data_IF_244127131219
#
_entry.id   IF_244127131219
#
_cell.length_a   1.000
_cell.length_b   1.000
_cell.length_c   1.000
_cell.angle_alpha   90.00
_cell.angle_beta   90.00
_cell.angle_gamma   90.00
#
_symmetry.space_group_name_H-M   'P 1'
#
loop_
_entity.id
_entity.type
_entity.pdbx_description
1 polymer ?
#
# COMPACT_ATOMS: atom_id res chain seq x y z
N UNK A 1 2.07 -5.68 14.89
CA UNK A 1 2.26 -5.76 13.44
C UNK A 1 1.57 -6.60 13.44
N UNK A 2 0.58 -6.96 12.27
CA UNK A 2 -0.29 -7.58 11.66
C UNK A 2 0.54 -7.96 10.71
N UNK A 3 0.53 -9.42 10.72
CA UNK A 3 1.24 -9.72 9.27
C UNK A 3 0.18 -9.67 8.19
N UNK A 4 0.20 -8.69 6.78
CA UNK A 4 -0.95 -8.59 6.11
C UNK A 4 -0.33 -9.83 4.95
N UNK A 5 -1.20 -10.00 4.04
CA UNK A 5 -1.33 -11.17 3.01
C UNK A 5 -0.09 -12.15 2.55
N UNK A 6 -0.46 -13.32 1.76
CA UNK A 6 0.99 -13.58 1.59
C UNK A 6 1.74 -12.81 0.54
N UNK A 7 0.94 -11.96 -0.29
CA UNK A 7 1.83 -11.05 -0.92
C UNK A 7 2.35 -9.97 -0.69
N UNK A 8 2.25 -9.44 0.92
CA UNK A 8 2.85 -8.24 2.01
C UNK A 8 3.89 -9.12 2.60
N UNK A 9 3.59 -10.26 2.94
CA UNK A 9 4.21 -11.31 3.98
C UNK A 9 5.31 -11.79 3.36
N UNK A 10 5.25 -11.88 1.66
CA UNK A 10 6.20 -12.03 1.07
C UNK A 10 7.29 -10.93 0.93
N UNK A 11 6.69 -9.81 0.40
CA UNK A 11 7.04 -8.64 0.23
C UNK A 11 8.04 -8.06 1.69
N UNK A 12 7.48 -8.56 2.64
CA UNK A 12 7.52 -8.79 4.42
C UNK A 12 8.87 -9.51 4.76
N UNK A 13 8.75 -10.83 4.05
CA UNK A 13 9.09 -12.40 5.05
C UNK A 13 10.10 -12.76 3.67
N UNK A 14 10.36 -12.07 2.76
CA UNK A 14 11.79 -12.45 1.86
C UNK A 14 12.74 -11.82 3.16
N UNK A 15 13.52 -13.40 4.08
CA UNK A 15 14.33 -12.78 4.90
C UNK A 15 15.66 -12.21 3.66
N UNK A 16 16.20 -11.15 4.07
CA UNK A 16 17.29 -10.44 3.72
C UNK A 16 18.69 -11.83 3.95
N UNK A 17 19.08 -12.27 2.79
CA UNK A 17 20.32 -12.95 2.81
C UNK A 17 21.65 -11.63 2.92
N UNK A 18 22.03 -12.23 4.01
CA UNK A 18 23.35 -11.56 4.59
C UNK A 18 24.47 -12.18 3.83
N UNK A 19 24.86 -12.03 2.76
CA UNK A 19 25.84 -12.55 1.85
C UNK A 19 27.45 -11.67 2.55
N UNK A 20 27.48 -12.42 3.43
CA UNK A 20 29.21 -12.31 3.79
C UNK A 20 30.38 -11.69 3.48
N UNK A 21 30.21 -10.83 2.73
CA UNK A 21 30.87 -9.71 2.32
C UNK A 21 31.20 -8.50 3.34
N UNK A 22 32.58 -8.65 4.22
CA UNK A 22 32.85 -8.07 4.62
C UNK A 22 33.75 -7.27 4.08
N UNK A 23 33.12 -5.68 4.08
CA UNK A 23 33.80 -4.79 3.68
C UNK A 23 34.95 -4.62 4.52
N UNK A 24 36.06 -3.71 3.48
CA UNK A 24 37.21 -3.50 4.56
C UNK A 24 36.82 -2.15 5.46
N UNK A 25 37.23 -2.10 7.06
CA UNK A 25 37.04 -0.97 8.26
C UNK A 25 38.08 0.17 7.01
N UNK A 26 37.02 1.62 7.12
CA UNK A 26 37.46 2.65 6.19
C UNK A 26 38.15 3.42 7.63
N UNK A 27 38.15 2.97 8.82
CA UNK A 27 37.97 4.07 9.59
C UNK A 27 37.19 5.33 9.75
N UNK A 28 36.09 5.00 9.32
CA UNK A 28 35.18 5.92 9.32
C UNK A 28 33.76 5.73 9.24
N UNK A 29 33.06 5.88 10.44
CA UNK A 29 31.49 5.29 11.14
C UNK A 29 30.90 5.61 10.09
N UNK A 30 30.58 6.58 8.82
CA UNK A 30 29.93 7.11 7.96
C UNK A 30 29.58 5.67 7.30
N UNK A 31 31.07 4.78 7.04
CA UNK A 31 30.77 3.96 6.02
C UNK A 31 31.00 2.49 6.65
N UNK A 32 31.51 2.55 8.05
CA UNK A 32 31.65 1.25 8.44
C UNK A 32 30.41 0.62 9.44
N UNK A 33 29.25 1.85 9.41
CA UNK A 33 28.19 1.11 10.12
C UNK A 33 26.98 1.22 8.97
N UNK A 34 27.26 1.46 7.76
CA UNK A 34 26.78 1.66 6.49
C UNK A 34 25.95 0.49 6.26
N UNK A 35 24.83 0.31 5.98
CA UNK A 35 24.11 -1.16 5.18
C UNK A 35 24.00 -0.36 3.92
N UNK A 36 24.12 -1.60 2.59
CA UNK A 36 23.49 -1.81 1.79
C UNK A 36 22.19 -2.45 1.49
N UNK A 37 21.06 -2.34 1.43
CA UNK A 37 19.92 -3.56 0.84
C UNK A 37 19.50 -3.39 -0.01
N UNK A 38 18.68 -4.18 -0.87
CA UNK A 38 18.34 -3.93 -2.29
C UNK A 38 17.14 -5.31 -2.78
N UNK A 39 17.17 -5.33 -3.66
CA UNK A 39 16.04 -6.46 -4.69
C UNK A 39 15.99 -6.53 -5.90
N UNK A 40 16.10 -7.93 -6.47
CA UNK A 40 15.69 -8.26 -7.59
C UNK A 40 14.05 -8.55 -7.47
N UNK A 41 13.63 -8.11 -8.82
CA UNK A 41 12.26 -8.22 -8.67
C UNK A 41 11.61 -8.76 -10.20
N UNK A 42 11.16 -9.40 -10.31
CA UNK A 42 9.86 -10.03 -11.48
C UNK A 42 8.76 -9.95 -11.34
N UNK A 43 7.58 -9.03 -11.77
CA UNK A 43 6.03 -9.19 -11.75
C UNK A 43 5.45 -9.10 -12.79
N UNK A 44 4.77 -10.09 -12.91
CA UNK A 44 3.99 -10.03 -14.60
C UNK A 44 2.18 -10.65 -13.79
N UNK A 45 1.78 -9.63 -15.01
CA UNK A 45 0.64 -9.59 -14.49
C UNK A 45 -0.53 -10.27 -15.88
N UNK A 46 -1.12 -10.97 -15.62
CA UNK A 46 -2.22 -11.10 -16.71
C UNK A 46 -3.91 -11.15 -16.31
N UNK A 47 -4.30 -9.67 -16.57
CA UNK A 47 -5.79 -9.79 -16.14
C UNK A 47 -6.61 -9.35 -17.29
N UNK A 48 -7.60 -10.03 -17.26
CA UNK A 48 -9.12 -9.77 -18.39
C UNK A 48 -9.88 -9.10 -17.71
N UNK A 49 -10.51 -8.25 -18.41
CA UNK A 49 -11.81 -8.09 -17.50
C UNK A 49 -12.83 -7.89 -18.79
N UNK A 50 -14.35 -8.16 -18.04
CA UNK A 50 -15.43 -8.35 -18.77
C UNK A 50 -15.58 -6.70 -19.83
N UNK A 51 -16.18 -6.93 -20.93
CA UNK A 51 -16.20 -5.59 -21.54
C UNK A 51 -18.05 -5.59 -21.34
N UNK A 52 -18.08 -4.79 -19.60
CA UNK A 52 -19.91 -4.77 -19.67
C UNK A 52 -20.46 -5.75 -19.06
N UNK A 53 -21.27 -5.88 -18.55
CA UNK A 53 -22.29 -6.28 -17.37
C UNK A 53 -22.57 -7.82 -18.35
N UNK A 54 -22.92 -8.03 -19.61
CA UNK A 54 -23.36 -8.69 -20.06
C UNK A 54 -22.20 -9.11 -21.29
N UNK A 55 -20.78 -8.70 -21.36
CA UNK A 55 -19.76 -8.65 -22.09
C UNK A 55 -18.76 -9.98 -22.08
N UNK A 56 -18.30 -10.35 -23.35
CA UNK A 56 -16.96 -11.37 -23.11
C UNK A 56 -15.85 -10.74 -22.38
N UNK A 57 -15.12 -11.51 -21.45
CA UNK A 57 -13.81 -11.02 -21.18
C UNK A 57 -12.67 -10.64 -22.05
N UNK A 58 -12.04 -9.59 -22.39
CA UNK A 58 -11.33 -8.80 -22.91
C UNK A 58 -10.00 -8.56 -22.33
N UNK A 59 -8.91 -8.55 -22.98
CA UNK A 59 -7.22 -8.55 -22.48
C UNK A 59 -7.16 -6.98 -22.27
N UNK A 60 -6.83 -6.87 -20.60
CA UNK A 60 -7.10 -5.90 -19.67
C UNK A 60 -5.73 -5.17 -19.82
N UNK A 61 -4.89 -6.26 -18.58
CA UNK A 61 -3.37 -5.64 -18.30
C UNK A 61 -3.13 -7.30 -18.76
N UNK A 62 -1.28 -6.75 -19.75
CA UNK A 62 -0.87 -8.31 -19.78
C UNK A 62 0.58 -7.92 -20.05
N UNK A 63 1.21 -8.04 -18.54
CA UNK A 63 2.57 -7.55 -18.95
C UNK A 63 3.72 -8.33 -17.79
N UNK A 64 4.91 -8.06 -18.23
CA UNK A 64 6.00 -9.00 -16.98
C UNK A 64 6.94 -7.87 -16.87
N UNK A 65 7.38 -6.95 -15.98
CA UNK A 65 8.32 -6.15 -15.20
C UNK A 65 9.28 -6.82 -14.40
N UNK A 66 10.71 -6.71 -14.78
CA UNK A 66 12.12 -7.32 -13.83
C UNK A 66 12.24 -5.45 -13.32
N UNK A 67 12.79 -5.52 -12.24
CA UNK A 67 12.63 -4.89 -10.72
C UNK A 67 14.22 -4.90 -10.71
N UNK A 68 15.28 -3.98 -9.89
CA UNK A 68 16.00 -3.74 -9.28
C UNK A 68 16.18 -2.41 -8.32
N UNK A 69 16.30 -3.33 -7.30
CA UNK A 69 16.64 -1.72 -6.28
C UNK A 69 17.78 -1.64 -5.83
N UNK A 70 18.46 -0.41 -4.70
CA UNK A 70 19.28 -0.61 -4.06
C UNK A 70 19.48 0.54 -3.39
N UNK A 71 19.69 0.33 -1.82
CA UNK A 71 19.38 1.26 -1.16
C UNK A 71 20.92 1.73 -0.19
N UNK A 72 21.21 2.77 0.11
CA UNK A 72 22.34 2.57 0.99
C UNK A 72 21.61 3.59 2.40
N UNK A 73 22.11 3.12 3.38
CA UNK A 73 22.21 3.46 4.75
C UNK A 73 23.03 3.87 5.05
N UNK A 74 23.93 5.01 5.41
CA UNK A 74 24.82 5.51 6.02
C UNK A 74 24.78 5.28 7.68
N UNK A 75 26.07 4.72 7.87
CA UNK A 75 26.12 5.37 9.58
C UNK A 75 26.17 7.16 9.68
N UNK A 76 26.48 7.13 10.52
CA UNK A 76 26.07 8.34 11.55
C UNK A 76 27.81 8.89 11.71
N UNK A 77 27.56 10.13 11.20
CA UNK A 77 28.96 11.22 11.10
C UNK A 77 29.15 11.90 12.72
N UNK A 78 29.65 11.76 13.72
CA UNK A 78 30.07 12.43 14.86
C UNK A 78 28.75 11.88 15.99
N UNK A 79 27.95 10.45 15.40
CA UNK A 79 27.00 9.88 15.95
C UNK A 79 25.93 10.34 16.15
N UNK A 80 25.71 11.82 15.18
CA UNK A 80 23.93 12.50 14.88
C UNK A 80 23.43 12.38 13.54
N UNK A 81 24.66 12.73 12.74
CA UNK A 81 24.58 12.81 11.14
C UNK A 81 24.61 11.73 10.23
N UNK A 82 23.70 11.73 9.43
CA UNK A 82 23.97 10.46 8.40
C UNK A 82 23.13 11.29 6.98
N UNK A 83 23.31 10.59 5.57
CA UNK A 83 22.71 10.40 4.44
C UNK A 83 22.41 8.76 3.95
N UNK A 84 20.65 8.77 3.30
CA UNK A 84 20.47 7.89 2.85
C UNK A 84 20.15 8.11 0.99
N UNK A 85 20.61 6.98 0.36
CA UNK A 85 19.82 7.17 -0.95
C UNK A 85 19.64 5.76 -1.42
N UNK A 86 18.45 5.74 -2.31
CA UNK A 86 17.48 4.94 -2.73
C UNK A 86 17.13 5.07 -4.14
N UNK A 87 17.81 4.09 -5.30
CA UNK A 87 17.12 4.11 -6.61
C UNK A 87 16.75 2.66 -6.72
N UNK A 88 16.03 2.50 -7.78
CA UNK A 88 15.57 1.13 -8.24
C UNK A 88 14.84 2.06 -9.89
N UNK A 89 15.41 0.56 -10.31
CA UNK A 89 15.30 0.62 -12.30
C UNK A 89 14.54 -0.54 -12.80
N UNK A 90 13.67 -0.42 -13.44
CA UNK A 90 12.21 -1.35 -14.12
C UNK A 90 12.88 -1.47 -15.73
N UNK A 91 12.56 -2.73 -15.93
CA UNK A 91 12.47 -2.88 -17.44
C UNK A 91 11.44 -4.18 -17.53
N UNK A 92 10.50 -3.58 -18.65
CA UNK A 92 9.73 -4.46 -19.47
C UNK A 92 10.25 -5.32 -19.98
N UNK A 93 9.99 -6.56 -20.01
CA UNK A 93 10.21 -7.85 -20.83
C UNK A 93 9.45 -8.32 -21.78
N UNK A 94 8.20 -7.63 -21.64
CA UNK A 94 7.19 -7.95 -22.57
C UNK A 94 5.66 -7.19 -21.75
N UNK A 95 5.19 -6.35 -22.77
CA UNK A 95 3.81 -5.83 -22.59
C UNK A 95 2.70 -6.29 -23.91
N UNK A 96 1.30 -6.55 -24.11
CA UNK A 96 0.41 -6.73 -24.79
C UNK A 96 -1.07 -6.25 -24.35
N UNK A 97 -1.01 -5.70 -23.05
CA UNK A 97 -1.98 -5.03 -22.92
C UNK A 97 -2.66 -4.38 -23.20
N UNK A 98 -4.58 -3.60 -23.51
CA UNK A 98 -4.97 -2.79 -23.84
C UNK A 98 -4.51 -1.75 -22.80
N UNK A 99 -4.51 -2.20 -21.54
CA UNK A 99 -4.11 -0.87 -20.34
C UNK A 99 -2.61 -1.11 -20.23
N UNK A 100 -1.65 0.06 -20.74
CA UNK A 100 -0.48 0.17 -20.24
C UNK A 100 -0.28 0.11 -18.63
N UNK A 101 -1.21 0.75 -18.13
CA UNK A 101 -1.20 0.82 -16.82
C UNK A 101 -0.57 -0.48 -16.02
N UNK A 102 0.90 -0.18 -15.14
CA UNK A 102 1.46 -1.25 -14.21
C UNK A 102 1.65 -0.53 -13.16
N UNK A 103 0.85 -0.83 -11.93
CA UNK A 103 1.71 -0.85 -10.62
C UNK A 103 3.19 -0.75 -10.55
N UNK A 104 4.18 -1.55 -11.36
CA UNK A 104 5.32 -2.06 -11.18
C UNK A 104 6.42 -1.42 -12.60
N UNK A 105 5.26 -0.69 -13.27
CA UNK A 105 6.62 -0.09 -14.54
C UNK A 105 6.48 0.87 -14.42
N UNK A 106 7.60 2.25 -14.59
CA UNK A 106 7.76 3.16 -15.13
C UNK A 106 7.15 3.68 -16.50
N UNK A 107 6.46 4.81 -16.18
CA UNK A 107 5.56 5.20 -17.32
C UNK A 107 5.83 6.73 -17.58
N UNK A 108 5.71 7.12 -18.97
CA UNK A 108 5.59 8.83 -19.70
C UNK A 108 4.60 9.27 -19.23
N UNK A 109 4.34 10.29 -19.06
CA UNK A 109 3.14 11.45 -19.21
C UNK A 109 1.69 11.12 -20.28
N UNK A 110 2.11 10.35 -20.82
CA UNK A 110 1.23 9.82 -21.81
C UNK A 110 0.31 8.51 -21.44
N UNK A 111 1.53 7.92 -20.41
CA UNK A 111 0.66 6.10 -19.68
C UNK A 111 1.48 5.49 -20.17
N UNK A 112 2.52 5.73 -21.30
CA UNK A 112 3.14 4.55 -21.81
C UNK A 112 4.62 3.70 -20.81
N UNK A 113 4.60 2.55 -21.22
CA UNK A 113 5.15 1.94 -20.03
C UNK A 113 6.75 2.34 -20.74
N UNK A 114 7.54 2.83 -19.79
CA UNK A 114 8.70 3.46 -20.01
C UNK A 114 10.27 1.99 -19.23
N UNK A 115 11.40 1.99 -20.01
CA UNK A 115 12.05 1.51 -19.09
C UNK A 115 13.02 2.66 -18.26
N UNK A 116 13.74 2.48 -17.29
CA UNK A 116 14.49 3.67 -16.65
C UNK A 116 14.55 3.03 -15.59
N UNK A 117 15.00 4.18 -14.86
CA UNK A 117 15.63 4.38 -13.02
C UNK A 117 14.94 5.75 -12.36
N UNK A 118 14.34 5.77 -11.35
CA UNK A 118 13.68 6.27 -10.38
C UNK A 118 14.61 6.54 -9.23
N UNK A 119 14.72 7.71 -8.23
CA UNK A 119 15.38 8.24 -7.26
C UNK A 119 14.16 8.07 -6.77
N UNK A 120 14.01 7.19 -5.70
CA UNK A 120 12.65 6.89 -4.21
C UNK A 120 13.11 7.65 -2.93
N UNK A 121 14.78 7.45 -2.65
CA UNK A 121 15.10 8.33 -1.52
C UNK A 121 16.46 9.05 -1.78
N UNK A 122 16.55 10.13 -1.12
CA UNK A 122 17.42 11.08 -1.47
C UNK A 122 17.27 12.05 0.18
N UNK A 123 17.68 11.87 1.36
CA UNK A 123 17.41 12.52 2.39
C UNK A 123 18.63 12.42 3.41
N UNK A 124 19.00 13.38 4.35
CA UNK A 124 19.31 13.40 5.30
C UNK A 124 19.07 12.99 7.17
N UNK A 125 19.45 12.36 7.80
CA UNK A 125 19.09 11.84 9.26
C UNK A 125 19.94 12.15 9.98
N UNK A 126 18.65 12.54 10.86
CA UNK A 126 19.46 12.94 12.34
C UNK A 126 18.99 12.31 13.24
N UNK A 127 20.10 12.19 14.10
CA UNK A 127 19.76 10.93 15.26
C UNK A 127 20.30 11.73 16.91
N UNK A 128 19.22 12.33 17.81
CA UNK A 128 19.33 13.06 18.99
C UNK A 128 19.04 12.06 20.22
N UNK A 129 19.35 10.63 20.08
CA UNK A 129 18.66 9.24 21.06
C UNK A 129 17.36 9.27 20.48
N UNK A 130 16.22 9.92 21.86
CA UNK A 130 14.82 9.49 21.12
C UNK A 130 14.38 10.94 20.46
N UNK A 131 14.73 11.63 19.95
CA UNK A 131 14.38 12.15 18.87
C UNK A 131 15.02 12.24 17.58
N UNK A 132 14.51 12.02 16.19
CA UNK A 132 14.89 11.64 14.94
C UNK A 132 14.65 12.81 14.02
N UNK A 133 15.11 13.30 13.10
CA UNK A 133 14.81 14.18 11.89
C UNK A 133 14.89 13.72 10.73
N UNK A 134 14.37 13.54 9.87
CA UNK A 134 14.64 13.22 8.56
C UNK A 134 14.26 14.44 7.06
N UNK A 135 15.12 14.89 6.49
CA UNK A 135 14.84 15.93 5.21
C UNK A 135 15.13 15.58 3.95
N UNK A 136 14.53 15.59 3.12
CA UNK A 136 14.77 14.86 1.22
C UNK A 136 13.42 14.67 1.15
N UNK A 137 13.88 13.64 -0.07
CA UNK A 137 12.93 12.84 -0.74
C UNK A 137 13.19 11.27 0.45
N UNK A 138 11.51 10.93 1.19
CA UNK A 138 11.60 10.04 1.98
C UNK A 138 10.38 9.98 2.11
N UNK A 139 10.25 8.62 2.67
CA UNK A 139 8.75 7.98 3.38
C UNK A 139 8.40 8.41 4.89
N UNK A 140 7.24 8.56 5.03
CA UNK A 140 6.72 8.69 6.17
C UNK A 140 7.22 7.39 7.28
N UNK A 141 7.51 7.37 8.19
CA UNK A 141 7.85 6.02 9.37
C UNK A 141 7.12 6.01 10.37
N UNK A 142 7.02 7.06 11.02
CA UNK A 142 6.16 7.33 12.31
C UNK A 142 4.90 7.36 12.16
N UNK A 143 3.87 7.44 13.18
CA UNK A 143 2.72 7.34 13.32
C UNK A 143 1.73 8.40 12.68
N UNK A 144 0.86 8.86 11.78
CA UNK A 144 0.41 9.41 11.31
C UNK A 144 -0.71 9.02 10.39
N UNK A 145 -1.00 9.77 9.01
CA UNK A 145 -2.67 9.83 8.21
C UNK A 145 -1.70 9.39 6.62
N UNK A 146 -0.01 10.37 6.78
CA UNK A 146 0.45 10.22 5.34
C UNK A 146 1.09 8.90 5.11
N UNK A 147 0.97 8.38 4.01
CA UNK A 147 1.78 7.61 3.76
C UNK A 147 1.72 7.37 2.60
N UNK A 148 2.12 5.94 1.48
CA UNK A 148 2.87 5.80 0.05
C UNK A 148 1.76 4.49 -0.84
N UNK A 149 1.87 4.57 -1.96
CA UNK A 149 1.05 3.64 -2.91
C UNK A 149 1.40 2.24 -2.38
N UNK A 150 0.81 1.16 -2.68
CA UNK A 150 0.98 0.17 -2.88
C UNK A 150 1.46 -0.51 -4.11
N UNK A 151 3.22 -0.80 -3.91
CA UNK A 151 3.85 -1.40 -4.59
C UNK A 151 5.19 -1.89 -4.25
N UNK A 152 6.15 -2.46 -5.30
CA UNK A 152 7.34 -2.52 -4.56
C UNK A 152 8.27 -1.21 -4.72
N UNK A 153 7.87 -0.55 -5.33
CA UNK A 153 8.67 0.34 -5.17
C UNK A 153 7.84 1.12 -4.82
N UNK A 154 7.93 2.23 -3.53
CA UNK A 154 7.75 3.15 -2.60
C UNK A 154 7.46 4.71 -3.43
N UNK A 155 6.31 4.95 -3.41
CA UNK A 155 6.59 6.42 -3.96
C UNK A 155 6.87 7.12 -2.64
N UNK A 156 7.50 8.51 -3.31
CA UNK A 156 8.63 9.32 -2.71
C UNK A 156 7.84 10.92 -2.21
N UNK A 157 8.33 11.19 -1.16
CA UNK A 157 7.94 12.71 -0.98
C UNK A 157 8.62 13.86 -0.49
N UNK A 158 8.63 15.11 -1.08
CA UNK A 158 9.61 16.02 -1.11
C UNK A 158 9.08 16.28 0.32
N UNK A 159 10.09 16.66 2.14
CA UNK A 159 9.42 17.17 2.91
C UNK A 159 10.68 16.46 4.12
N UNK A 160 10.21 16.59 5.02
CA UNK A 160 10.54 16.31 6.23
C UNK A 160 9.64 15.78 7.22
N UNK A 161 10.34 14.66 8.20
CA UNK A 161 9.64 14.05 9.32
C UNK A 161 10.72 14.29 10.60
N UNK A 162 9.48 14.57 11.63
CA UNK A 162 10.08 14.52 13.30
C UNK A 162 9.66 13.39 14.02
N UNK A 163 10.45 12.89 14.25
CA UNK A 163 9.80 11.40 15.09
C UNK A 163 10.25 11.16 16.44
N UNK A 164 9.53 11.02 18.00
CA UNK A 164 10.05 10.85 19.45
C UNK A 164 9.78 9.67 19.61
N UNK A 165 10.53 8.78 20.26
CA UNK A 165 10.10 7.28 20.67
C UNK A 165 11.11 7.07 21.89
N UNK A 166 9.97 7.21 23.03
CA UNK A 166 10.34 6.26 24.21
C UNK A 166 9.50 5.63 25.01
N UNK A 167 9.83 4.93 25.69
CA UNK A 167 8.87 3.78 26.82
C UNK A 167 7.73 3.62 25.96
N UNK A 168 7.86 3.01 24.99
CA UNK A 168 6.30 2.52 24.11
C UNK A 168 5.34 3.57 23.55
N UNK A 169 5.72 5.08 23.93
CA UNK A 169 4.99 5.84 23.16
C UNK A 169 5.75 6.24 21.98
N UNK A 170 5.82 6.33 20.71
CA UNK A 170 5.86 7.14 19.27
C UNK A 170 4.80 8.05 19.12
N UNK A 171 5.77 9.20 19.16
CA UNK A 171 5.10 10.13 18.13
C UNK A 171 6.00 10.95 16.51
N UNK A 172 4.82 11.59 15.79
CA UNK A 172 5.94 11.76 15.05
C UNK A 172 5.26 13.37 14.17
N UNK A 173 5.65 14.07 13.54
CA UNK A 173 5.25 15.24 12.81
C UNK A 173 5.88 14.69 11.32
N UNK A 174 4.95 15.02 10.16
CA UNK A 174 5.47 14.63 8.73
C UNK A 174 4.90 16.53 8.11
N UNK A 175 5.52 17.03 7.34
CA UNK A 175 5.31 17.84 6.13
C UNK A 175 6.25 17.40 5.06
N UNK A 176 5.26 17.85 3.80
CA UNK A 176 5.84 17.53 2.48
C UNK A 176 5.33 18.46 1.75
N UNK A 177 5.44 19.10 0.71
CA UNK A 177 5.16 19.74 -0.28
C UNK A 177 5.19 19.33 -1.77
N UNK A 178 5.35 17.65 -2.29
CA UNK A 178 5.90 17.73 -3.34
C UNK A 178 5.58 16.00 -2.97
N UNK A 179 4.76 15.28 -4.23
CA UNK A 179 4.76 13.89 -4.22
C UNK A 179 5.14 13.19 -5.51
N UNK A 180 5.76 11.81 -5.38
CA UNK A 180 6.08 11.11 -6.65
C UNK A 180 5.60 9.77 -6.66
N UNK A 181 4.81 9.11 -7.54
CA UNK A 181 3.99 7.81 -7.35
C UNK A 181 5.01 7.13 -8.14
N UNK A 182 5.20 5.42 -7.40
CA UNK A 182 6.17 4.47 -7.60
C UNK A 182 6.50 4.78 -9.70
N UNK A 183 5.44 4.92 -10.02
CA UNK A 183 5.40 4.50 -11.79
C UNK A 183 5.81 6.02 -12.42
N UNK A 184 5.94 7.19 -11.71
CA UNK A 184 6.33 8.37 -12.67
C UNK A 184 8.04 8.73 -12.04
N UNK A 185 8.65 9.56 -13.00
CA UNK A 185 9.86 10.13 -13.18
C UNK A 185 9.97 11.37 -11.76
N UNK A 186 9.46 12.00 -12.35
CA UNK A 186 8.91 13.41 -11.92
C UNK A 186 8.20 13.65 -10.14
N UNK A 187 8.90 14.68 -9.44
CA UNK A 187 8.11 14.99 -8.03
C UNK A 187 6.83 15.87 -8.98
N UNK A 188 5.87 15.73 -8.29
CA UNK A 188 4.66 16.86 -8.89
C UNK A 188 4.21 17.54 -7.51
N UNK A 189 3.94 18.76 -7.76
CA UNK A 189 2.87 19.22 -6.72
C UNK A 189 1.92 18.32 -6.08
N UNK A 190 1.32 18.24 -4.80
CA UNK A 190 -0.15 18.28 -4.75
C UNK A 190 -0.85 19.19 -4.98
N UNK A 191 -2.09 18.16 -5.50
CA UNK A 191 -2.89 19.24 -6.07
C UNK A 191 -4.72 18.62 -5.36
N UNK A 192 -5.90 19.22 -5.30
CA UNK A 192 -7.24 19.50 -5.15
C UNK A 192 -7.89 18.89 -6.10
N UNK A 193 -9.08 18.37 -6.01
CA UNK A 193 -9.65 17.57 -6.60
C UNK A 193 -10.01 18.85 -8.12
N UNK A 194 -10.43 20.34 -8.27
CA UNK A 194 -10.29 21.21 -8.69
C UNK A 194 -8.69 21.34 -9.87
N UNK A 195 -7.60 20.75 -9.51
CA UNK A 195 -6.50 20.98 -9.89
C UNK A 195 -5.67 22.08 -9.44
N UNK A 196 -6.39 22.58 -8.48
CA UNK A 196 -5.45 24.05 -7.63
C UNK A 196 -4.09 23.11 -7.08
N UNK A 197 -3.09 23.57 -6.84
CA UNK A 197 -1.91 23.45 -6.47
C UNK A 197 -1.84 23.36 -4.59
N UNK A 198 -1.69 22.65 -4.07
CA UNK A 198 -1.59 22.73 -2.62
C UNK A 198 0.33 23.13 -2.01
N UNK A 199 0.53 23.65 -1.12
CA UNK A 199 1.59 24.42 -0.73
C UNK A 199 2.05 23.16 0.47
N UNK A 200 1.23 22.77 0.93
CA UNK A 200 1.68 21.45 1.43
C UNK A 200 0.46 19.98 2.03
N UNK A 201 1.22 19.37 2.41
CA UNK A 201 0.30 18.17 3.16
C UNK A 201 1.11 18.21 4.74
N UNK A 202 0.67 17.83 5.45
CA UNK A 202 1.24 17.73 7.32
C UNK A 202 0.62 16.37 7.69
N UNK A 203 1.47 15.48 8.54
CA UNK A 203 0.42 14.58 9.51
C UNK A 203 1.21 14.57 10.78
N UNK A 204 0.23 15.04 11.71
CA UNK A 204 0.52 14.42 13.41
C UNK A 204 -0.01 13.56 13.99
N UNK A 205 0.94 12.34 14.67
CA UNK A 205 0.15 11.31 15.12
C UNK A 205 1.11 11.03 16.45
N UNK A 206 0.21 10.23 17.08
CA UNK A 206 1.16 9.51 18.49
C UNK A 206 0.24 7.65 18.46
N UNK A 207 1.28 7.20 18.73
CA UNK A 207 1.18 5.76 19.32
C UNK A 207 1.53 5.13 20.41
N UNK A 208 1.00 4.58 21.49
CA UNK A 208 1.29 3.64 22.63
C UNK A 208 1.57 2.55 22.51
N UNK A 209 2.26 1.49 22.87
CA UNK A 209 2.29 0.03 22.96
C UNK A 209 2.40 -0.27 24.32
N UNK A 210 1.62 -0.95 24.85
CA UNK A 210 1.53 -1.64 26.32
C UNK A 210 1.86 -2.78 26.29
N UNK A 211 2.66 -3.08 27.56
CA UNK A 211 2.99 -4.12 28.02
C UNK A 211 2.12 -5.14 27.45
N UNK A 212 1.11 -4.90 28.09
CA UNK A 212 -0.23 -6.34 27.55
C UNK A 212 -0.61 -6.83 26.44
N UNK A 213 0.25 -5.99 25.60
CA UNK A 213 -0.10 -5.63 23.73
C UNK A 213 -1.28 -5.38 23.34
N UNK A 214 -1.75 -4.04 24.15
CA UNK A 214 -2.54 -3.71 23.39
C UNK A 214 -1.48 -2.42 22.95
N UNK A 215 -2.35 -1.77 21.81
CA UNK A 215 -1.80 -0.61 21.36
C UNK A 215 -3.08 0.50 20.66
N UNK A 216 -2.70 2.07 21.22
CA UNK A 216 -3.34 2.89 20.37
C UNK A 216 -2.61 3.78 19.97
N UNK A 217 -2.99 4.34 18.58
CA UNK A 217 -2.82 5.32 17.29
C UNK A 217 -3.81 6.23 17.10
N UNK A 218 -3.68 7.32 17.15
CA UNK A 218 -4.21 8.34 16.69
C UNK A 218 -3.33 9.01 15.92
N UNK A 219 -3.95 10.03 14.83
CA UNK A 219 -3.59 10.52 14.14
C UNK A 219 -4.51 11.66 13.42
N UNK A 220 -4.03 12.84 13.14
CA UNK A 220 -4.39 13.98 12.21
C UNK A 220 -3.91 14.60 10.95
N UNK A 221 -4.16 14.86 10.19
CA UNK A 221 -3.57 15.62 9.09
C UNK A 221 -3.90 16.31 7.94
N UNK A 222 -3.33 16.84 7.41
CA UNK A 222 -4.48 17.85 6.26
C UNK A 222 -3.59 18.38 5.00
N UNK A 223 -4.13 18.40 4.11
CA UNK A 223 -3.76 19.01 2.48
C UNK A 223 -4.71 20.25 2.33
N UNK A 224 -3.56 21.33 2.50
CA UNK A 224 -3.66 22.45 2.42
C UNK A 224 -5.68 23.29 1.51
N UNK A 225 -5.87 23.40 2.35
CA UNK A 225 -7.71 23.91 2.24
C UNK A 225 -8.60 23.04 1.58
N UNK A 226 -7.97 21.85 1.00
CA UNK A 226 -8.40 20.48 0.74
C UNK A 226 -9.22 19.77 1.41
N UNK A 227 -8.71 19.13 2.42
CA UNK A 227 -9.22 18.10 3.11
C UNK A 227 -8.42 17.74 4.55
N UNK A 228 -9.18 17.59 5.54
CA UNK A 228 -8.63 16.69 7.01
C UNK A 228 -8.91 15.59 6.90
N UNK A 229 -7.43 15.21 7.58
CA UNK A 229 -7.84 13.51 7.40
C UNK A 229 -7.46 12.78 9.08
N UNK A 230 -8.22 12.05 9.54
CA UNK A 230 -8.32 11.39 10.45
C UNK A 230 -7.90 10.00 10.89
N UNK A 231 -7.18 9.34 11.64
CA UNK A 231 -7.19 7.81 12.25
C UNK A 231 -7.29 7.92 13.46
N UNK A 232 -7.57 6.79 13.81
CA UNK A 232 -7.85 6.02 14.89
C UNK A 232 -7.72 4.40 14.80
N UNK A 233 -6.33 3.85 15.75
CA UNK A 233 -6.34 2.38 15.68
C UNK A 233 -6.63 1.76 17.01
N UNK A 234 -6.97 0.66 17.10
CA UNK A 234 -7.16 0.11 18.63
C UNK A 234 -6.82 -1.09 18.27
N UNK A 235 -5.32 -1.96 18.22
CA UNK A 235 -4.83 -3.05 18.49
C UNK A 235 -4.66 -3.86 19.61
N UNK A 236 -4.67 -5.35 19.67
CA UNK A 236 -4.29 -5.67 20.27
C UNK A 236 -3.86 -7.13 19.95
N UNK A 237 -1.94 -7.32 20.18
CA UNK A 237 -1.63 -8.96 19.87
C UNK A 237 -1.25 -9.77 21.19
N UNK A 238 -1.58 -10.75 20.80
CA UNK A 238 -1.03 -12.02 22.10
C UNK A 238 -1.21 -13.71 21.42
N UNK A 239 0.13 -14.27 21.59
CA UNK A 239 0.14 -15.64 21.07
C UNK A 239 -0.17 -16.36 19.69
N UNK A 240 0.14 -15.40 19.12
CA UNK A 240 -0.71 -15.48 17.51
C UNK A 240 -1.53 -15.43 17.04
N UNK A 241 -2.91 -14.75 17.97
CA UNK A 241 -3.30 -13.77 17.62
C UNK A 241 -3.26 -12.23 17.60
N UNK A 242 -3.12 -11.42 16.35
CA UNK A 242 -3.67 -10.11 16.06
C UNK A 242 -5.28 -9.27 15.98
N UNK A 243 -5.70 -8.29 17.00
CA UNK A 243 -6.99 -8.05 16.38
C UNK A 243 -6.93 -6.48 16.40
N UNK A 244 -7.38 -5.82 15.87
CA UNK A 244 -7.65 -4.12 15.53
C UNK A 244 -9.18 -3.59 14.97
N UNK A 245 -9.80 -2.78 15.90
CA UNK A 245 -9.99 -1.45 15.21
C UNK A 245 -9.89 -0.65 14.49
N UNK A 246 -9.77 0.07 13.39
CA UNK A 246 -9.63 0.88 12.88
C UNK A 246 -10.85 1.84 12.52
N UNK A 247 -10.38 2.97 12.35
CA UNK A 247 -11.59 4.20 12.03
C UNK A 247 -10.16 5.19 10.74
N UNK A 248 -11.36 5.63 10.11
CA UNK A 248 -10.65 6.47 9.12
C UNK A 248 -11.44 7.65 8.80
N UNK A 249 -11.14 8.90 8.66
CA UNK A 249 -11.56 9.88 8.35
C UNK A 249 -11.24 10.66 7.42
N UNK A 250 -12.45 11.48 6.03
CA UNK A 250 -11.86 12.67 5.77
C UNK A 250 -13.01 13.15 5.56
N UNK A 251 -13.02 14.84 5.90
CA UNK A 251 -13.62 16.19 6.26
C UNK A 251 -12.75 17.37 5.10
N UNK A 252 -13.77 17.30 3.70
CA UNK A 252 -13.12 18.51 2.60
C UNK A 252 -13.61 19.52 3.38
N UNK A 253 -12.51 20.84 2.76
CA UNK A 253 -13.13 21.95 3.60
C UNK A 253 -13.89 22.82 2.59
N UNK A 254 -14.77 22.34 1.51
CA UNK A 254 -15.81 23.02 0.65
C UNK A 254 -17.20 22.53 1.15
N UNK A 255 -18.04 23.23 1.02
CA UNK A 255 -19.58 22.83 1.04
C UNK A 255 -20.77 23.58 0.26
N UNK A 256 -19.57 23.41 -1.07
CA UNK A 256 -20.27 24.61 -1.70
C UNK A 256 -20.50 24.19 -3.67
N UNK A 257 -20.87 22.51 -3.10
CA UNK A 257 -21.10 21.94 -4.71
C UNK A 257 -20.02 22.22 -5.72
N UNK A 258 -18.49 22.51 -5.39
CA UNK A 258 -17.57 22.98 -6.10
C UNK A 258 -16.78 20.97 -6.37
N UNK A 259 -16.14 20.71 -7.16
CA UNK A 259 -15.26 19.93 -7.36
C UNK A 259 -14.68 19.56 -6.27
N UNK A 260 -14.17 20.51 -5.02
CA UNK A 260 -13.76 20.23 -4.39
C UNK A 260 -14.20 19.42 -2.99
N UNK A 261 -15.73 19.61 -3.11
CA UNK A 261 -17.11 19.24 -2.48
C UNK A 261 -16.67 17.91 -2.51
N UNK A 262 -16.52 16.91 -1.83
CA UNK A 262 -16.09 15.63 -2.09
C UNK A 262 -17.45 14.94 -1.39
N UNK A 263 -17.56 15.23 0.12
CA UNK A 263 -18.45 14.46 0.68
C UNK A 263 -19.57 15.52 1.43
N UNK A 264 -20.89 14.51 1.68
CA UNK A 264 -22.28 15.30 2.65
C UNK A 264 -21.63 15.03 3.86
N UNK A 265 -20.85 15.77 4.67
CA UNK A 265 -19.91 15.69 5.74
C UNK A 265 -19.05 14.95 5.87
N UNK A 266 -18.48 14.43 6.90
CA UNK A 266 -17.42 13.29 6.93
C UNK A 266 -17.31 12.35 6.47
N UNK A 267 -16.76 11.70 4.96
CA UNK A 267 -16.35 10.61 5.00
C UNK A 267 -15.91 9.84 5.61
N UNK A 268 -15.79 8.88 6.07
CA UNK A 268 -15.40 7.72 6.73
C UNK A 268 -15.85 6.05 6.55
N UNK A 269 -14.22 5.35 6.86
CA UNK A 269 -14.51 3.86 6.75
C UNK A 269 -14.26 3.53 8.41
N UNK A 270 -14.99 2.37 8.87
CA UNK A 270 -14.34 1.52 10.08
C UNK A 270 -14.18 -0.06 9.79
N UNK A 271 -13.04 -0.61 10.25
CA UNK A 271 -12.46 -1.35 9.84
C UNK A 271 -12.07 -2.48 11.24
N UNK A 272 -12.55 -3.99 10.68
CA UNK A 272 -12.04 -4.89 12.38
C UNK A 272 -11.18 -5.52 11.36
N UNK A 273 -9.72 -5.98 11.70
CA UNK A 273 -9.03 -6.69 11.34
C UNK A 273 -8.38 -7.55 12.50
N UNK A 274 -8.68 -9.36 11.84
CA UNK A 274 -7.71 -10.24 12.70
C UNK A 274 -6.61 -11.00 11.84
N UNK A 275 -6.27 -11.91 12.63
CA UNK A 275 -5.03 -12.78 12.23
C UNK A 275 -4.66 -13.53 13.10
N UNK A 276 -4.95 -14.82 13.18
CA UNK A 276 -4.99 -15.95 14.07
C UNK A 276 -3.89 -17.17 13.44
N UNK A 277 -2.22 -17.11 14.26
CA UNK A 277 -1.46 -18.22 13.61
C UNK A 277 -1.78 -19.45 14.61
N UNK A 278 -2.17 -20.61 14.09
CA UNK A 278 -1.97 -21.69 14.57
C UNK A 278 -1.92 -22.79 14.34
N UNK A 279 -0.75 -24.19 14.90
CA UNK A 279 0.06 -24.29 14.00
C UNK A 279 0.86 -23.85 12.75
N UNK A 280 0.58 -24.72 11.60
CA UNK A 280 0.75 -24.71 10.24
C UNK A 280 -0.13 -23.61 9.60
N UNK A 281 -1.40 -23.23 10.11
CA UNK A 281 -2.32 -22.24 9.85
C UNK A 281 -2.09 -20.68 10.01
N UNK A 282 -2.45 -20.09 9.21
CA UNK A 282 -2.98 -18.88 9.60
C UNK A 282 -4.36 -18.50 8.93
N UNK A 283 -4.84 -17.82 9.79
CA UNK A 283 -5.98 -17.51 9.60
C UNK A 283 -6.62 -15.90 9.62
N UNK A 284 -7.71 -15.47 8.60
CA UNK A 284 -7.68 -13.63 8.57
C UNK A 284 -9.32 -13.91 8.47
N UNK A 285 -9.66 -12.93 9.48
CA UNK A 285 -11.50 -12.69 9.14
C UNK A 285 -11.53 -10.93 9.48
N UNK A 286 -11.80 -9.96 8.32
CA UNK A 286 -11.95 -9.07 8.46
C UNK A 286 -13.11 -8.28 8.16
N UNK A 287 -13.17 -7.06 8.62
CA UNK A 287 -15.27 -6.46 7.99
C UNK A 287 -14.73 -5.05 8.06
N UNK A 288 -15.34 -4.03 6.96
CA UNK A 288 -15.10 -2.87 6.46
C UNK A 288 -17.02 -2.23 6.26
N UNK A 289 -16.76 -1.15 7.02
CA UNK A 289 -17.99 -0.07 6.68
C UNK A 289 -17.64 1.25 6.20
N UNK A 290 -18.54 1.35 5.19
CA UNK A 290 -18.38 2.66 4.25
C UNK A 290 -19.21 3.30 4.27
N UNK A 291 -18.63 4.96 4.72
CA UNK A 291 -19.73 6.15 4.41
C UNK A 291 -18.80 7.17 3.47
N UNK A 292 -19.36 7.11 2.10
CA UNK A 292 -18.86 8.41 1.31
C UNK A 292 -19.84 9.26 0.43
N UNK A 293 -20.97 8.86 0.66
CA UNK A 293 -22.05 9.85 0.48
C UNK A 293 -21.28 11.24 -0.12
N UNK A 294 -22.03 11.65 -1.43
CA UNK A 294 -21.34 12.85 -2.18
C UNK A 294 -20.81 12.72 -3.70
N UNK A 295 -20.12 13.64 -3.63
CA UNK A 295 -19.57 13.93 -5.42
C UNK A 295 -18.79 12.75 -5.49
N UNK A 296 -17.96 12.14 -4.56
CA UNK A 296 -16.88 11.10 -4.52
C UNK A 296 -17.65 9.69 -4.86
N UNK A 297 -18.88 9.55 -4.24
CA UNK A 297 -19.69 7.83 -4.11
C UNK A 297 -18.47 7.28 -3.45
N UNK A 298 -17.39 7.23 -3.43
CA UNK A 298 -16.66 5.99 -2.63
C UNK A 298 -15.33 6.74 -1.88
N UNK A 299 -14.91 6.02 -0.69
CA UNK A 299 -14.22 6.27 0.13
C UNK A 299 -12.28 6.60 -0.08
N UNK A 300 -11.96 7.73 0.10
CA UNK A 300 -10.33 7.33 -0.47
C UNK A 300 -9.85 8.14 0.08
N UNK A 301 -9.12 7.48 1.25
CA UNK A 301 -7.91 7.83 2.13
C UNK A 301 -6.92 8.60 1.98
N UNK A 302 -7.06 10.26 1.18
CA UNK A 302 -5.84 10.67 0.58
C UNK A 302 -5.47 12.31 1.23
N UNK A 303 -4.42 12.31 0.88
CA UNK A 303 -4.92 14.09 1.37
C UNK A 303 -4.22 14.76 0.06
N UNK A 304 -4.43 13.88 -1.17
CA UNK A 304 -4.24 15.18 -2.20
C UNK A 304 -5.14 14.48 -3.58
N UNK A 305 -5.10 15.00 -4.35
CA UNK A 305 -6.17 14.57 -5.71
C UNK A 305 -4.78 14.67 -6.84
N UNK A 306 -4.92 12.99 -7.28
CA UNK A 306 -4.43 12.45 -8.66
C UNK A 306 -4.72 11.02 -8.48
N UNK A 307 -4.71 10.84 -9.99
CA UNK A 307 -4.94 8.99 -10.27
C UNK A 307 -3.40 8.76 -9.56
N UNK A 308 -3.28 7.86 -8.75
CA UNK A 308 -1.60 7.25 -8.52
C UNK A 308 -1.16 8.14 -7.36
N UNK A 309 -1.46 9.30 -6.78
CA UNK A 309 -0.50 9.78 -5.71
C UNK A 309 -0.87 8.76 -4.00
N UNK A 310 -0.52 9.42 -3.17
CA UNK A 310 -0.44 9.25 -2.01
C UNK A 310 -1.46 8.33 -1.62
N UNK A 311 -1.26 7.50 -1.21
CA UNK A 311 -2.21 6.35 -0.46
C UNK A 311 -3.02 6.87 1.04
N UNK A 312 -2.38 7.70 1.47
CA UNK A 312 -2.58 8.11 2.70
C UNK A 312 -1.81 6.44 3.90
N UNK A 313 -2.06 6.86 5.38
CA UNK A 313 -1.82 5.56 5.68
C UNK A 313 -2.87 4.90 6.20
N UNK A 314 -3.32 4.44 4.74
CA UNK A 314 -4.61 3.68 4.81
C UNK A 314 -4.26 1.73 4.79
N UNK A 315 -4.24 1.40 6.08
CA UNK A 315 -3.64 -0.27 6.26
C UNK A 315 -4.66 -1.55 5.34
N UNK A 316 -5.88 -0.96 5.17
CA UNK A 316 -6.93 -1.70 4.59
C UNK A 316 -6.64 -2.19 3.11
N UNK A 317 -6.00 -3.63 2.97
CA UNK A 317 -5.88 -4.41 1.74
C UNK A 317 -5.93 -5.74 1.55
N UNK A 318 -7.12 -6.07 0.75
CA UNK A 318 -7.70 -7.83 0.83
C UNK A 318 -7.29 -8.07 -0.58
N UNK A 319 -6.27 -7.20 -1.63
CA UNK A 319 -5.55 -7.58 -3.52
C UNK A 319 -6.98 -8.75 -3.49
N UNK A 320 -8.15 -8.06 -3.09
CA UNK A 320 -9.57 -9.08 -4.10
C UNK A 320 -10.15 -8.33 -5.06
N UNK A 321 -9.14 -7.21 -6.04
CA UNK A 321 -9.26 -6.64 -6.89
C UNK A 321 -10.07 -4.84 -6.46
N UNK A 322 -11.30 -5.06 -5.89
CA UNK A 322 -12.00 -3.88 -5.49
C UNK A 322 -11.68 -3.42 -4.10
N UNK A 323 -11.55 -2.24 -4.11
CA UNK A 323 -11.20 -1.46 -2.31
C UNK A 323 -12.63 -1.61 -1.74
N UNK A 324 -13.72 -2.16 -2.12
CA UNK A 324 -14.83 -2.41 -1.16
C UNK A 324 -15.06 -1.13 -0.14
N UNK A 325 -15.20 0.17 -1.15
CA UNK A 325 -15.10 1.82 -0.66
C UNK A 325 -16.13 2.34 -0.91
N UNK A 326 -17.11 1.87 -1.43
CA UNK A 326 -18.54 2.22 -2.17
C UNK A 326 -19.47 2.91 -0.83
N UNK A 327 -20.44 4.16 -0.76
CA UNK A 327 -20.46 4.83 -0.19
C UNK A 327 -22.29 3.40 0.32
N UNK A 328 -22.46 3.44 2.11
CA UNK A 328 -23.23 2.77 2.49
C UNK A 328 -22.42 1.18 2.49
N UNK A 329 -21.50 0.88 1.77
CA UNK A 329 -21.19 -0.46 1.62
C UNK A 329 -20.82 -1.08 2.79
N UNK A 330 -21.07 -2.33 3.19
CA UNK A 330 -20.65 -3.18 4.37
C UNK A 330 -19.49 -4.14 3.17
N UNK A 331 -18.90 -5.09 3.80
CA UNK A 331 -17.69 -5.87 3.44
C UNK A 331 -17.06 -6.65 4.54
N UNK A 332 -16.79 -7.58 3.98
CA UNK A 332 -16.22 -8.93 4.63
C UNK A 332 -15.27 -9.66 3.96
N UNK A 333 -13.84 -10.05 4.68
CA UNK A 333 -13.05 -10.80 4.31
C UNK A 333 -12.37 -11.90 4.95
N UNK A 334 -12.33 -13.26 4.60
CA UNK A 334 -11.71 -14.20 5.80
C UNK A 334 -10.73 -14.99 4.47
N UNK A 335 -9.76 -15.67 5.13
CA UNK A 335 -8.79 -16.26 4.46
C UNK A 335 -8.04 -17.29 5.03
N UNK A 336 -7.38 -18.59 4.52
CA UNK A 336 -6.77 -19.52 5.28
C UNK A 336 -5.52 -20.03 4.49
N UNK A 337 -4.49 -19.74 5.35
CA UNK A 337 -3.08 -19.88 4.30
C UNK A 337 -2.01 -20.95 5.58
N UNK A 338 -1.50 -22.21 4.52
CA UNK A 338 -1.21 -23.33 5.43
C UNK A 338 0.48 -23.38 5.00
N UNK A 339 1.10 -23.68 5.69
CA UNK A 339 2.69 -23.74 5.80
C UNK A 339 2.91 -25.59 5.63
N UNK A 340 3.51 -25.95 4.59
CA UNK A 340 4.07 -27.41 3.94
C UNK A 340 5.08 -27.92 5.07
N UNK A 341 5.70 -27.49 5.67
CA UNK A 341 6.90 -27.60 6.20
C UNK A 341 7.05 -28.66 7.31
N UNK A 342 5.84 -28.89 7.86
CA UNK A 342 5.88 -30.49 8.97
C UNK A 342 5.39 -31.53 7.99
N UNK A 343 4.98 -31.16 6.81
CA UNK A 343 5.05 -32.23 5.99
C UNK A 343 6.34 -32.56 5.22
N UNK A 344 7.41 -32.08 5.19
CA UNK A 344 8.73 -32.45 4.59
C UNK A 344 8.99 -30.91 3.41
N UNK A 345 7.67 -30.24 3.31
CA UNK A 345 7.99 -29.76 2.25
C UNK A 345 8.05 -28.34 2.34
N UNK A 346 9.04 -27.71 3.61
CA UNK A 346 10.06 -26.36 3.74
C UNK A 346 9.59 -25.55 2.33
N UNK A 347 9.32 -24.02 3.21
CA UNK A 347 9.12 -23.46 1.70
C UNK A 347 8.05 -23.46 0.96
N UNK A 348 7.46 -24.55 1.16
CA UNK A 348 5.88 -23.96 0.21
C UNK A 348 4.74 -23.42 0.88
N UNK A 349 3.95 -23.31 1.02
CA UNK A 349 2.65 -22.22 1.31
C UNK A 349 1.80 -22.35 0.22
N UNK A 350 0.66 -22.57 0.33
CA UNK A 350 -0.85 -22.15 -0.06
C UNK A 350 -1.92 -21.61 0.29
N UNK A 351 -2.47 -21.03 -0.07
CA UNK A 351 -3.93 -20.02 0.80
C UNK A 351 -5.37 -19.80 -0.17
N UNK A 352 -5.95 -19.90 0.47
CA UNK A 352 -7.38 -18.88 -0.18
C UNK A 352 -7.89 -17.97 0.48
N UNK A 353 -8.91 -17.16 -0.36
CA UNK A 353 -9.48 -15.83 0.51
C UNK A 353 -10.47 -15.61 -0.11
N UNK A 354 -11.47 -14.80 0.10
CA UNK A 354 -12.98 -14.42 -0.61
C UNK A 354 -13.14 -13.41 0.01
N UNK A 355 -13.30 -11.90 0.15
CA UNK A 355 -14.05 -10.33 -0.13
C UNK A 355 -15.55 -10.90 -0.75
N UNK A 356 -15.97 -9.90 0.08
CA UNK A 356 -17.69 -9.73 -0.43
C UNK A 356 -18.38 -8.77 -0.14
N UNK A 357 -18.63 -7.67 -0.83
CA UNK A 357 -19.12 -6.15 -0.15
C UNK A 357 -20.58 -6.52 -0.67
N UNK A 358 -21.42 -5.51 0.30
CA UNK A 358 -23.12 -5.39 -0.31
C UNK A 358 -23.54 -4.00 0.36
N UNK A 359 -24.51 -3.79 -0.16
CA UNK A 359 -25.31 -2.65 0.40
C UNK A 359 -25.16 -1.12 0.04
N UNK A 360 -24.18 -1.11 -1.11
CA UNK A 360 -23.74 -0.18 -1.64
C UNK A 360 -24.71 0.73 -2.15
N UNK A 361 -25.14 2.09 -2.34
CA UNK A 361 -26.16 2.65 -2.85
C UNK A 361 -25.56 3.20 -4.03
N UNK A 362 -26.76 3.58 -5.40
CA UNK A 362 -25.95 3.80 -6.31
C UNK A 362 -26.14 5.67 -6.43
N UNK A 363 -25.44 6.59 -6.28
CA UNK A 363 -24.86 8.08 -6.35
C UNK A 363 -25.98 8.37 -7.58
N UNK A 364 -26.29 7.77 -8.84
CA UNK A 364 -27.12 8.40 -10.01
C UNK A 364 -28.69 7.76 -9.19
N UNK A 365 -29.55 8.72 -8.91
CA UNK A 365 -30.50 9.00 -8.76
C UNK A 365 -31.58 8.33 -9.48
N UNK A 366 -31.66 8.13 -10.83
CA UNK A 366 -32.11 7.51 -11.80
C UNK A 366 -32.40 6.11 -11.46
N UNK A 367 -31.07 5.55 -11.24
CA UNK A 367 -31.09 4.38 -11.01
C UNK A 367 -31.20 3.38 -9.09
N UNK A 368 -33.03 3.94 -8.72
CA UNK A 368 -32.82 3.59 -7.47
C UNK A 368 -33.17 2.22 -6.76
N UNK A 369 -33.29 1.24 -8.23
CA UNK A 369 -33.54 -0.38 -7.44
C UNK A 369 -31.95 -1.26 -7.35
N UNK A 370 -30.97 -0.76 -7.47
CA UNK A 370 -29.72 -1.67 -7.56
C UNK A 370 -29.07 -0.85 -6.66
N UNK A 371 -28.56 -2.05 -5.49
CA UNK A 371 -27.48 -2.06 -4.71
C UNK A 371 -26.45 -2.82 -5.26
N UNK A 372 -25.27 -2.38 -4.76
CA UNK A 372 -23.97 -2.95 -5.40
C UNK A 372 -23.69 -4.19 -4.26
N UNK A 373 -23.10 -5.46 -5.51
CA UNK A 373 -23.08 -6.78 -4.44
C UNK A 373 -21.36 -6.77 -5.26
N UNK A 374 -20.35 -6.82 -4.32
CA UNK A 374 -19.16 -7.81 -5.39
C UNK A 374 -18.41 -8.69 -4.40
N UNK A 375 -18.13 -9.43 -4.97
CA UNK A 375 -17.07 -10.44 -4.69
C UNK A 375 -15.67 -11.14 -5.73
N UNK A 376 -15.10 -11.45 -4.90
CA UNK A 376 -13.38 -11.74 -5.09
C UNK A 376 -13.19 -13.00 -4.33
N UNK A 377 -12.85 -14.33 -5.05
CA UNK A 377 -11.66 -15.21 -5.03
C UNK A 377 -10.85 -15.62 -5.06
N UNK A 378 -9.97 -15.52 -4.10
CA UNK A 378 -8.08 -15.51 -4.38
C UNK A 378 -7.74 -16.73 -3.94
N UNK A 379 -6.91 -17.45 -4.58
CA UNK A 379 -5.70 -18.15 -4.36
C UNK A 379 -4.31 -18.21 -4.49
N UNK A 380 -3.19 -18.31 -3.07
CA UNK A 380 -2.21 -17.79 -3.08
C UNK A 380 -1.36 -19.33 -3.00
N UNK A 381 -0.28 -19.16 -4.05
CA UNK A 381 0.44 -20.70 -3.84
C UNK A 381 2.20 -19.88 -3.65
N UNK A 382 3.26 -19.93 -2.92
CA UNK A 382 4.64 -19.55 -2.78
C UNK A 382 4.97 -20.77 -2.29
N UNK A 383 6.43 -20.66 -3.02
CA UNK A 383 7.75 -20.81 -2.39
C UNK A 383 9.11 -20.65 -2.48
N UNK A 384 9.79 -20.43 -0.95
CA UNK A 384 10.81 -19.59 -0.64
C UNK A 384 12.04 -20.36 -1.05
N UNK A 385 12.95 -20.22 -1.11
CA UNK A 385 13.90 -21.25 -1.18
C UNK A 385 14.91 -21.54 -0.20
N UNK A 386 15.33 -22.82 0.19
CA UNK A 386 15.90 -22.98 1.10
C UNK A 386 16.97 -22.89 1.63
N UNK A 387 17.48 -23.17 0.40
CA UNK A 387 19.40 -23.43 0.21
C UNK A 387 20.03 -22.89 -0.87
N UNK A 388 21.34 -23.06 -0.83
CA UNK A 388 22.08 -22.53 -2.32
C UNK A 388 21.83 -21.30 -2.61
N UNK A 389 21.99 -20.32 -3.80
CA UNK A 389 22.51 -19.25 -3.90
C UNK A 389 21.44 -18.38 -3.89
N UNK A 390 19.97 -18.95 -4.24
CA UNK A 390 18.75 -18.67 -4.23
C UNK A 390 18.05 -18.25 -2.69
N UNK A 391 18.54 -19.27 -1.89
CA UNK A 391 17.88 -19.50 -0.76
C UNK A 391 17.59 -17.83 0.27
N UNK A 392 15.99 -18.04 0.40
CA UNK A 392 15.44 -16.60 0.97
C UNK A 392 14.61 -16.00 -0.07
N UNK A 393 15.24 -16.00 -1.48
CA UNK A 393 14.31 -15.55 -3.04
C UNK A 393 12.98 -16.55 -2.76
N UNK A 394 12.04 -15.95 -2.82
CA UNK A 394 10.31 -16.14 -3.13
C UNK A 394 9.51 -16.01 -4.11
N UNK A 395 9.11 -17.28 -4.78
CA UNK A 395 7.99 -17.07 -5.80
C UNK A 395 6.67 -16.88 -5.45
N UNK A 396 6.16 -16.23 -5.92
CA UNK A 396 4.12 -16.95 -5.66
C UNK A 396 3.46 -16.43 -6.68
N UNK A 397 2.98 -17.03 -6.78
CA UNK A 397 1.41 -17.27 -7.47
C UNK A 397 0.21 -16.34 -6.78
N UNK A 398 -0.72 -15.27 -7.15
CA UNK A 398 -1.88 -15.07 -6.74
C UNK A 398 -2.88 -14.91 -7.81
N UNK A 399 -4.12 -15.28 -7.89
CA UNK A 399 -4.97 -15.39 -9.22
C UNK A 399 -6.32 -15.07 -7.88
N UNK A 400 -7.14 -14.51 -8.68
CA UNK A 400 -8.28 -13.21 -8.13
C UNK A 400 -9.23 -13.76 -9.69
N UNK A 401 -10.56 -14.61 -8.69
CA UNK A 401 -11.60 -13.92 -10.00
C UNK A 401 -12.40 -12.74 -8.83
N UNK A 402 -13.14 -12.16 -9.58
CA UNK A 402 -13.98 -10.96 -9.42
C UNK A 402 -14.93 -10.55 -10.03
N UNK A 403 -16.42 -10.72 -9.28
CA UNK A 403 -17.42 -10.32 -9.84
C UNK A 403 -18.11 -8.99 -9.39
N UNK A 404 -18.50 -8.34 -10.27
CA UNK A 404 -19.55 -7.08 -9.94
C UNK A 404 -20.37 -7.32 -10.02
N UNK A 405 -21.35 -7.71 -9.31
CA UNK A 405 -23.08 -8.54 -9.68
C UNK A 405 -24.00 -7.03 -9.64
N UNK A 406 -23.35 -6.07 -10.80
CA UNK A 406 -24.73 -4.93 -11.28
C UNK A 406 -24.50 -5.20 -13.22
N UNK A 407 -25.54 -4.68 -13.05
CA UNK A 407 -25.71 -4.54 -14.74
C UNK A 407 -25.68 -3.16 -15.19
N UNK A 408 -25.04 -2.56 -14.21
CA UNK A 408 -24.68 -1.08 -14.51
C UNK A 408 -23.06 -1.31 -15.14
N UNK A 409 -22.42 -0.29 -15.89
CA UNK A 409 -21.36 -0.61 -16.76
C UNK A 409 -19.96 0.34 -15.60
N UNK A 410 -18.90 -0.17 -15.86
CA UNK A 410 -18.05 -0.01 -14.78
C UNK A 410 -17.56 2.03 -15.32
N UNK A 411 -16.95 2.44 -13.77
CA UNK A 411 -16.47 3.68 -13.99
C UNK A 411 -18.09 4.33 -14.30
N UNK A 412 -18.83 4.49 -14.16
CA UNK A 412 -20.48 5.04 -14.21
C UNK A 412 -20.39 6.43 -12.93
N UNK A 413 -21.48 6.87 -12.75
CA UNK A 413 -22.44 7.85 -11.84
C UNK A 413 -22.55 7.00 -10.71
N UNK A 414 -23.55 5.78 -11.15
CA UNK A 414 -24.05 5.02 -10.22
C UNK A 414 -23.03 4.60 -9.09
N UNK A 415 -22.13 3.78 -9.21
CA UNK A 415 -20.93 3.31 -8.69
C UNK A 415 -19.75 3.94 -9.15
N UNK A 416 -19.04 5.54 -8.63
CA UNK A 416 -17.81 5.52 -8.75
C UNK A 416 -16.67 4.83 -8.44
N UNK A 417 -15.76 4.28 -9.41
CA UNK A 417 -14.18 3.54 -8.75
C UNK A 417 -14.81 1.94 -9.42
N UNK A 418 -15.77 1.69 -9.41
CA UNK A 418 -16.78 0.30 -9.82
C UNK A 418 -15.97 -0.21 -11.04
N UNK A 419 -15.83 -1.44 -11.37
CA UNK A 419 -15.88 -1.89 -12.68
C UNK A 419 -15.87 -3.18 -12.72
N UNK A 420 -16.38 -3.86 -14.06
CA UNK A 420 -16.69 -5.11 -14.20
C UNK A 420 -15.89 -6.40 -13.96
N UNK A 421 -16.50 -7.43 -13.75
CA UNK A 421 -15.62 -8.49 -13.59
C UNK A 421 -14.42 -8.73 -14.35
N UNK A 422 -13.17 -9.11 -13.52
CA UNK A 422 -12.14 -9.82 -13.75
C UNK A 422 -11.67 -10.62 -13.38
N UNK A 423 -10.42 -11.67 -14.23
CA UNK A 423 -9.62 -12.90 -14.14
C UNK A 423 -8.69 -11.89 -13.47
N UNK A 424 -7.75 -12.30 -12.97
CA UNK A 424 -6.04 -11.44 -12.25
C UNK A 424 -5.66 -12.82 -12.09
N UNK A 425 -4.01 -13.04 -12.53
CA UNK A 425 -3.42 -13.48 -12.05
C UNK A 425 -2.00 -12.49 -11.91
N UNK A 426 -1.28 -13.16 -11.04
CA UNK A 426 -0.08 -12.21 -10.81
C UNK A 426 1.26 -13.38 -10.13
N UNK A 427 2.53 -13.31 -10.91
CA UNK A 427 3.38 -14.02 -11.14
C UNK A 427 4.91 -13.06 -10.10
N UNK A 428 5.32 -13.47 -9.28
CA UNK A 428 6.10 -12.58 -8.55
C UNK A 428 7.39 -13.78 -8.06
N UNK A 429 8.57 -12.80 -8.40
CA UNK A 429 9.30 -13.27 -7.93
C UNK A 429 10.55 -12.27 -7.35
N UNK A 430 11.10 -12.76 -6.14
CA UNK A 430 11.53 -11.98 -5.22
C UNK A 430 12.64 -12.16 -4.54
N UNK A 431 13.99 -11.21 -4.73
CA UNK A 431 15.00 -11.73 -4.06
C UNK A 431 15.76 -10.82 -3.47
N UNK A 432 15.45 -10.35 -2.43
CA UNK A 432 16.12 -8.97 -1.15
C UNK A 432 17.56 -9.84 -0.83
N UNK A 433 17.66 -8.56 -0.74
CA UNK A 433 19.62 -8.98 0.01
C UNK A 433 20.10 -7.74 1.19
N UNK A 434 21.23 -8.26 2.08
CA UNK A 434 21.85 -6.79 2.47
C UNK A 434 23.22 -7.31 2.49
N UNK A 435 24.20 -6.28 2.38
CA UNK A 435 25.11 -6.27 2.11
C UNK A 435 25.71 -5.57 3.56
#
# INVERSE_FOLDING_TARGET
MFKKTMLASAVMAAAFVSTGAHAEETGNPFFDDATISGGIYNFTRIRDRKDGPDGDYEENIHHSTAMASLEFNSGLINGWFGVDMGVFGTYDLWNSGTSQFSEFSLIDDKGEIQNGFSVYKANAKFDFGAFKARTGYLQPTGPGVLGVNWSFAPGTYTGSELTYSEGGLNLAYFWANEYKSPWTYDMEGMLREDGTRMSYVHSFGASYDFDNGVSVLGAFGQGEDYVDMYKLKLGYNSEGLGLSYQFYGIDDKADDGSANDLYEGMGYQHAITSSLAKGNWTYRAEATYTRAKGQKGAFVFRPTYASGESNGAYDIWWDQRSDFNHDGEKAVFAGAWYDFTEMGYAGWTAGFSVGYGWGAESQDTSITTEELEEIGYSVDVGYTFQTGNLKGATVALHATYFDLKTDVGSYTTAFPNAFQDEKDIKLMFMMPFTL
#
